data_IF_783101833921
#
_entry.id   IF_783101833921
#
_cell.length_a   1.000
_cell.length_b   1.000
_cell.length_c   1.000
_cell.angle_alpha   90.00
_cell.angle_beta   90.00
_cell.angle_gamma   90.00
#
_symmetry.space_group_name_H-M   'P 1'
#
loop_
_entity.id
_entity.type
_entity.pdbx_description
1 polymer ?
#
# COMPACT_ATOMS: atom_id res chain seq x y z
N UNK A 1 -15.30 37.47 -5.63
CA UNK A 1 -15.02 37.05 -7.44
C UNK A 1 -13.77 36.48 -7.19
N UNK A 2 -13.85 35.16 -7.93
CA UNK A 2 -12.81 34.14 -7.78
C UNK A 2 -11.97 34.88 -9.02
N UNK A 3 -10.29 35.15 -8.61
CA UNK A 3 -9.10 35.24 -9.30
C UNK A 3 -9.02 34.48 -10.68
N UNK A 4 -9.39 34.88 -12.04
CA UNK A 4 -9.13 34.71 -12.95
C UNK A 4 -8.12 34.10 -13.41
N UNK A 5 -6.94 34.86 -12.93
CA UNK A 5 -5.28 34.56 -13.49
C UNK A 5 -4.73 34.31 -12.05
N UNK A 6 -4.00 33.32 -12.46
CA UNK A 6 -3.03 32.83 -10.97
C UNK A 6 -2.03 32.72 -11.32
N UNK A 7 -1.36 32.77 -9.82
CA UNK A 7 0.33 32.47 -9.74
C UNK A 7 0.68 30.93 -9.45
N UNK A 8 1.76 30.62 -9.63
CA UNK A 8 2.36 29.34 -9.15
C UNK A 8 1.69 28.88 -7.89
N UNK A 9 1.52 29.81 -7.06
CA UNK A 9 1.19 29.56 -5.79
C UNK A 9 0.22 29.09 -5.36
N UNK A 10 -0.86 30.53 -5.75
CA UNK A 10 -2.53 29.74 -6.87
C UNK A 10 -2.94 28.87 -6.75
N UNK A 11 -2.19 28.38 -8.17
CA UNK A 11 -2.53 27.60 -8.75
C UNK A 11 -2.18 26.23 -7.81
N UNK A 12 -1.00 26.28 -7.32
CA UNK A 12 -0.28 24.75 -6.47
C UNK A 12 -1.77 24.88 -5.47
N UNK A 13 -2.49 25.65 -5.03
CA UNK A 13 -3.34 25.92 -4.25
C UNK A 13 -4.54 25.39 -4.45
N UNK A 14 -4.95 25.45 -5.72
CA UNK A 14 -6.20 25.72 -6.06
C UNK A 14 -6.52 24.07 -6.75
N UNK A 15 -5.35 23.31 -6.52
CA UNK A 15 -4.96 21.47 -7.24
C UNK A 15 -4.94 21.10 -5.72
N UNK A 16 -4.53 21.81 -4.52
CA UNK A 16 -4.67 21.42 -2.90
C UNK A 16 -2.81 20.56 -3.09
N UNK A 17 -1.85 20.82 -3.82
CA UNK A 17 -0.56 20.56 -3.79
C UNK A 17 0.68 21.51 -3.34
N UNK A 18 1.87 20.77 -3.12
CA UNK A 18 2.83 22.03 -3.24
C UNK A 18 3.55 22.39 -3.95
N UNK A 19 3.71 23.61 -3.92
CA UNK A 19 4.66 24.25 -5.59
C UNK A 19 5.25 23.55 -5.94
N UNK A 20 6.33 22.57 -4.87
CA UNK A 20 7.26 21.70 -5.56
C UNK A 20 6.87 20.24 -6.46
N UNK A 21 5.27 20.34 -6.41
CA UNK A 21 4.40 19.40 -6.68
C UNK A 21 3.62 19.93 -8.01
N UNK A 22 3.31 21.20 -7.89
CA UNK A 22 2.88 21.85 -9.39
C UNK A 22 3.77 22.08 -10.53
N UNK A 23 5.27 22.10 -9.95
CA UNK A 23 6.48 22.37 -10.91
C UNK A 23 6.42 21.10 -11.58
N UNK A 24 6.58 20.17 -11.00
CA UNK A 24 6.74 18.59 -11.68
C UNK A 24 5.63 18.43 -12.65
N UNK A 25 4.54 18.39 -12.31
CA UNK A 25 3.15 18.50 -12.89
C UNK A 25 3.40 19.47 -14.30
N UNK A 26 3.44 20.53 -13.86
CA UNK A 26 3.92 21.89 -15.44
C UNK A 26 4.90 21.13 -16.28
N UNK A 27 5.37 20.80 -15.46
CA UNK A 27 6.89 19.65 -16.54
C UNK A 27 6.46 18.37 -17.10
N UNK A 28 5.97 17.70 -16.13
CA UNK A 28 5.32 16.25 -16.82
C UNK A 28 4.41 15.87 -17.73
N UNK A 29 2.83 16.74 -17.26
CA UNK A 29 1.78 16.63 -17.82
C UNK A 29 1.08 17.44 -18.59
N UNK A 30 2.02 19.05 -19.10
CA UNK A 30 1.53 19.79 -20.51
C UNK A 30 0.93 20.61 -19.19
N UNK A 31 0.24 20.77 -18.16
CA UNK A 31 -0.35 21.51 -17.03
C UNK A 31 -0.55 22.99 -18.28
N UNK A 32 -1.83 23.49 -18.59
CA UNK A 32 -1.93 25.18 -19.05
C UNK A 32 -1.53 26.46 -18.56
N UNK A 33 -0.32 26.71 -19.34
CA UNK A 33 0.21 27.80 -18.67
C UNK A 33 0.96 28.91 -19.71
N UNK A 34 1.26 29.88 -19.01
CA UNK A 34 2.31 30.99 -19.62
C UNK A 34 2.96 31.92 -18.98
N UNK A 35 4.22 31.91 -19.58
CA UNK A 35 5.57 32.45 -19.22
C UNK A 35 5.61 33.68 -19.17
N UNK A 36 4.93 34.91 -18.48
CA UNK A 36 4.85 36.45 -18.62
C UNK A 36 5.80 37.05 -18.08
N UNK A 37 6.71 37.67 -18.83
CA UNK A 37 8.69 37.79 -18.16
C UNK A 37 9.11 36.83 -17.44
N UNK A 38 9.66 36.91 -16.09
CA UNK A 38 9.75 36.13 -15.56
C UNK A 38 8.98 34.99 -14.80
N UNK A 39 7.54 35.30 -14.64
CA UNK A 39 6.81 34.33 -14.12
C UNK A 39 5.74 33.82 -14.78
N UNK A 40 5.11 32.83 -14.43
CA UNK A 40 3.85 31.41 -14.60
C UNK A 40 2.63 32.36 -14.50
N UNK A 41 2.09 32.32 -15.41
CA UNK A 41 0.78 32.75 -14.97
C UNK A 41 -0.40 31.60 -15.67
N UNK A 42 -1.53 31.15 -14.76
CA UNK A 42 -2.29 29.89 -15.10
C UNK A 42 -3.83 30.79 -15.14
N UNK A 43 -4.73 30.72 -15.99
CA UNK A 43 -6.05 30.55 -16.25
C UNK A 43 -7.06 30.20 -15.57
N UNK A 44 -7.70 30.31 -14.53
CA UNK A 44 -8.62 29.26 -13.55
C UNK A 44 -9.12 28.09 -14.50
N UNK A 45 -9.96 28.80 -14.96
CA UNK A 45 -10.78 28.43 -15.93
C UNK A 45 -9.58 27.19 -17.24
N UNK A 46 -8.82 27.36 -17.20
CA UNK A 46 -7.82 26.83 -18.09
C UNK A 46 -7.98 25.36 -17.55
N UNK A 47 -7.20 25.44 -16.36
CA UNK A 47 -6.65 24.72 -15.11
C UNK A 47 -7.40 23.66 -14.79
N UNK A 48 -9.00 24.00 -14.19
CA UNK A 48 -10.24 23.46 -14.11
C UNK A 48 -10.63 22.57 -15.29
N UNK A 49 -10.52 23.21 -16.63
CA UNK A 49 -10.89 22.11 -17.54
C UNK A 49 -9.82 21.48 -17.96
N UNK A 50 -8.55 21.66 -17.81
CA UNK A 50 -7.45 20.58 -17.59
C UNK A 50 -7.85 19.42 -16.70
N UNK A 51 -7.80 19.91 -15.62
CA UNK A 51 -8.24 18.87 -14.50
C UNK A 51 -9.06 17.85 -15.25
N UNK A 52 -10.60 18.76 -15.92
CA UNK A 52 -11.62 17.89 -16.13
C UNK A 52 -11.44 16.87 -17.24
N UNK A 53 -10.62 17.12 -18.04
CA UNK A 53 -9.62 16.43 -19.12
C UNK A 53 -9.01 15.39 -19.00
N UNK A 54 -8.39 15.53 -17.66
CA UNK A 54 -7.09 14.67 -16.96
C UNK A 54 -8.34 13.36 -17.67
N UNK A 55 -6.80 12.26 -17.94
CA UNK A 55 -7.63 10.95 -18.45
C UNK A 55 -7.09 9.85 -17.22
N UNK A 56 -8.15 9.55 -16.54
CA UNK A 56 -8.27 8.53 -15.07
C UNK A 56 -7.64 6.94 -16.40
N UNK A 57 -7.56 7.14 -17.12
CA UNK A 57 -6.87 6.10 -18.01
C UNK A 57 -5.64 5.37 -17.67
N UNK A 58 -5.03 6.08 -16.91
CA UNK A 58 -3.17 5.90 -16.82
C UNK A 58 -3.22 5.57 -15.70
N UNK A 59 -4.12 5.95 -15.25
CA UNK A 59 -4.49 5.59 -13.82
C UNK A 59 -4.88 3.91 -13.16
N UNK A 60 -5.86 3.92 -14.26
CA UNK A 60 -6.48 2.71 -14.07
C UNK A 60 -6.09 1.37 -14.99
N UNK A 61 -5.31 1.87 -15.93
CA UNK A 61 -4.15 0.73 -16.70
C UNK A 61 -2.80 0.46 -15.77
N UNK A 62 -2.00 1.39 -14.94
CA UNK A 62 -1.65 0.78 -13.96
C UNK A 62 -1.99 0.06 -12.95
N UNK A 63 -3.41 -0.08 -12.36
CA UNK A 63 -3.76 -0.90 -11.56
C UNK A 63 -3.90 -1.80 -12.32
N UNK A 64 -4.64 -2.10 -13.36
CA UNK A 64 -4.65 -3.23 -14.40
C UNK A 64 -3.67 -3.80 -14.80
N UNK A 65 -2.35 -3.14 -14.56
CA UNK A 65 -1.05 -3.93 -14.74
C UNK A 65 -0.65 -4.77 -13.59
N UNK A 66 -0.66 -3.97 -12.50
CA UNK A 66 -0.39 -4.96 -11.20
C UNK A 66 -0.96 -5.98 -10.90
N UNK A 67 -2.61 -5.89 -11.25
CA UNK A 67 -3.31 -6.64 -11.20
C UNK A 67 -3.50 -8.14 -12.00
N UNK A 68 -2.89 -7.40 -13.28
CA UNK A 68 -2.62 -8.62 -14.48
C UNK A 68 -1.61 -9.64 -13.70
N UNK A 69 -0.34 -8.67 -12.94
CA UNK A 69 0.48 -9.62 -12.75
C UNK A 69 0.50 -10.50 -11.83
N UNK A 70 -0.51 -9.97 -10.65
CA UNK A 70 -0.10 -10.92 -9.39
C UNK A 70 -1.52 -12.01 -10.32
N UNK A 71 -2.64 -11.82 -10.78
CA UNK A 71 -3.23 -13.06 -11.26
C UNK A 71 -2.15 -13.91 -11.76
N UNK A 72 -1.39 -13.29 -12.59
CA UNK A 72 -0.60 -14.33 -13.49
C UNK A 72 0.42 -15.11 -12.54
N UNK A 73 1.18 -14.46 -11.45
CA UNK A 73 1.95 -15.19 -10.47
C UNK A 73 0.92 -15.95 -9.12
N UNK A 74 0.32 -15.78 -9.20
CA UNK A 74 -0.88 -16.30 -8.35
C UNK A 74 -0.43 -17.96 -7.77
N UNK A 75 -0.45 -18.72 -8.59
CA UNK A 75 -0.32 -19.91 -8.34
C UNK A 75 1.22 -20.48 -7.98
N UNK A 76 2.19 -19.68 -8.22
CA UNK A 76 3.45 -19.62 -7.72
C UNK A 76 4.20 -18.56 -7.11
N UNK A 77 2.93 -17.86 -6.20
CA UNK A 77 3.85 -16.75 -5.15
C UNK A 77 3.92 -17.21 -4.16
N UNK A 78 3.50 -18.15 -3.87
CA UNK A 78 4.25 -18.90 -2.47
C UNK A 78 5.92 -19.18 -2.57
N UNK A 79 6.08 -19.46 -3.98
CA UNK A 79 7.74 -19.75 -3.96
C UNK A 79 8.54 -18.57 -4.05
N UNK A 80 7.66 -17.57 -4.76
CA UNK A 80 8.71 -16.22 -5.06
C UNK A 80 8.65 -15.39 -3.58
N UNK A 81 6.97 -15.09 -3.23
CA UNK A 81 6.69 -14.66 -2.02
C UNK A 81 7.66 -15.49 -0.78
N UNK A 82 8.42 -16.82 -0.45
CA UNK A 82 9.38 -17.11 0.82
C UNK A 82 9.98 -15.95 0.97
N UNK A 83 10.53 -14.97 0.12
CA UNK A 83 11.68 -14.04 0.32
C UNK A 83 11.76 -13.24 0.92
N UNK A 84 10.42 -12.66 0.95
CA UNK A 84 9.14 -11.37 1.80
C UNK A 84 8.52 -11.76 2.99
N UNK A 85 7.98 -13.25 2.96
CA UNK A 85 6.80 -13.61 4.18
C UNK A 85 8.03 -14.61 4.74
N UNK A 86 8.59 -13.71 6.19
CA UNK A 86 9.27 -14.48 7.23
C UNK A 86 8.64 -14.49 8.08
N UNK A 87 9.03 -16.16 8.96
CA UNK A 87 8.29 -16.26 10.47
C UNK A 87 8.38 -15.29 11.41
N UNK A 88 9.53 -14.18 11.36
CA UNK A 88 9.81 -13.41 11.96
C UNK A 88 8.60 -12.39 12.17
N UNK A 89 7.87 -12.16 10.99
CA UNK A 89 7.05 -11.35 11.16
C UNK A 89 5.60 -11.60 11.40
N UNK A 90 5.18 -13.09 11.89
CA UNK A 90 4.20 -13.88 12.89
C UNK A 90 4.78 -13.42 13.82
N UNK A 91 5.90 -13.99 14.48
CA UNK A 91 6.68 -13.94 15.87
C UNK A 91 6.44 -12.69 15.98
N UNK A 92 6.46 -11.51 15.74
CA UNK A 92 6.52 -10.21 15.65
C UNK A 92 4.87 -9.84 16.50
N UNK A 93 3.92 -10.45 15.48
CA UNK A 93 2.63 -10.46 15.81
C UNK A 93 2.11 -11.06 17.24
N UNK A 94 2.90 -11.84 17.79
CA UNK A 94 2.28 -12.63 18.66
C UNK A 94 2.76 -11.60 19.75
N UNK A 95 4.01 -11.59 19.83
CA UNK A 95 4.81 -10.73 20.28
C UNK A 95 4.02 -9.08 21.23
N UNK A 96 3.59 -8.63 20.09
CA UNK A 96 3.00 -7.46 20.48
C UNK A 96 1.55 -7.75 21.10
N UNK A 97 1.06 -8.83 21.50
CA UNK A 97 -0.09 -9.36 21.97
C UNK A 97 -1.31 -8.43 21.81
N UNK A 98 -1.28 -7.88 20.90
CA UNK A 98 -2.75 -6.84 20.15
C UNK A 98 -3.74 -7.83 19.31
N UNK A 99 -3.70 -9.12 19.15
CA UNK A 99 -4.80 -10.10 18.70
C UNK A 99 -5.65 -10.61 19.83
N UNK A 100 -7.01 -10.39 19.73
CA UNK A 100 -7.76 -10.34 20.00
C UNK A 100 -9.16 -12.22 19.83
N UNK A 101 -9.37 -12.94 20.38
CA UNK A 101 -10.64 -13.60 19.89
C UNK A 101 -11.84 -12.39 19.48
N UNK A 102 -12.11 -11.68 19.95
CA UNK A 102 -13.42 -10.31 19.46
C UNK A 102 -13.41 -9.98 18.47
N UNK A 103 -11.90 -9.62 17.52
CA UNK A 103 -11.68 -8.68 17.20
C UNK A 103 -12.21 -9.10 15.52
N UNK A 104 -12.64 -8.13 14.71
CA UNK A 104 -12.24 -8.51 12.77
C UNK A 104 -11.67 -7.76 12.34
N UNK A 105 -10.66 -8.52 11.63
CA UNK A 105 -9.32 -7.96 11.23
C UNK A 105 -9.29 -8.21 9.73
N UNK A 106 -8.93 -6.75 9.54
CA UNK A 106 -8.85 -6.79 7.42
C UNK A 106 -7.19 -7.13 7.45
N UNK A 107 -7.53 -7.60 6.25
CA UNK A 107 -5.87 -8.15 5.42
C UNK A 107 -5.74 -7.42 4.16
N UNK A 108 -5.19 -6.18 4.45
CA UNK A 108 -4.69 -5.47 2.86
C UNK A 108 -4.04 -5.76 2.16
N UNK A 109 -4.08 -5.89 0.47
CA UNK A 109 -2.84 -6.78 -0.12
C UNK A 109 -2.92 -8.14 0.23
N UNK A 110 -4.30 -8.55 0.55
CA UNK A 110 -3.99 -10.30 1.52
C UNK A 110 -3.04 -11.30 0.87
N UNK A 111 -2.86 -11.52 -0.40
CA UNK A 111 -1.82 -11.70 -1.28
C UNK A 111 -3.07 -13.56 -1.57
N UNK A 112 -1.62 -14.05 -1.52
CA UNK A 112 -2.44 -16.08 -0.82
C UNK A 112 -2.89 -15.98 0.25
N UNK A 113 -2.69 -14.86 1.30
CA UNK A 113 -3.25 -15.37 2.48
C UNK A 113 -1.98 -15.65 3.42
N UNK A 114 -0.86 -15.02 3.63
CA UNK A 114 0.49 -15.12 4.56
C UNK A 114 -0.29 -14.87 6.25
N UNK A 115 -0.53 -13.59 5.97
CA UNK A 115 -0.97 -12.95 7.63
C UNK A 115 -2.36 -13.53 7.70
N UNK A 116 -2.96 -13.66 6.58
CA UNK A 116 -4.81 -13.93 6.77
C UNK A 116 -4.62 -15.45 7.34
N UNK A 117 -4.49 -16.18 6.75
CA UNK A 117 -4.31 -17.55 7.35
C UNK A 117 -3.72 -17.59 8.57
N UNK A 118 -2.38 -16.64 9.24
CA UNK A 118 -1.76 -16.98 10.52
C UNK A 118 -2.89 -16.21 11.05
N UNK A 119 -3.69 -15.15 11.17
CA UNK A 119 -4.33 -14.61 12.22
C UNK A 119 -5.34 -15.04 12.25
N UNK A 120 -6.10 -16.11 11.65
CA UNK A 120 -7.06 -16.49 11.97
C UNK A 120 -7.95 -17.20 13.26
N UNK A 121 -7.02 -18.35 13.40
CA UNK A 121 -7.16 -18.78 14.56
C UNK A 121 -7.09 -17.90 15.93
N UNK A 122 -6.30 -16.46 15.27
CA UNK A 122 -6.62 -15.84 17.06
C UNK A 122 -7.69 -14.71 16.97
N UNK A 123 -8.17 -14.96 15.96
CA UNK A 123 -9.56 -13.40 15.92
C UNK A 123 -10.49 -13.75 15.59
N UNK A 124 -12.03 -13.21 15.33
CA UNK A 124 -13.56 -13.67 15.53
C UNK A 124 -13.22 -14.10 13.90
N UNK A 125 -12.96 -12.78 13.23
CA UNK A 125 -12.78 -13.21 11.54
C UNK A 125 -12.13 -12.37 10.82
N UNK A 126 -11.26 -12.68 10.24
CA UNK A 126 -10.68 -12.13 8.75
C UNK A 126 -11.63 -11.45 7.77
N UNK A 127 -11.32 -10.56 7.48
CA UNK A 127 -11.67 -10.06 5.98
C UNK A 127 -10.11 -9.47 5.41
N UNK A 128 -10.16 -10.56 4.12
CA UNK A 128 -9.05 -10.30 3.03
C UNK A 128 -9.20 -9.76 2.23
N UNK A 129 -8.66 -8.82 1.79
CA UNK A 129 -8.61 -7.83 0.61
C UNK A 129 -8.27 -8.11 -0.39
N UNK A 130 -8.02 -8.18 -1.61
CA UNK A 130 -6.77 -8.11 -2.93
C UNK A 130 -7.07 -7.91 -3.67
N UNK A 131 -6.81 -6.94 -4.60
CA UNK A 131 -6.99 -6.49 -6.13
C UNK A 131 -7.41 -7.86 -6.99
N UNK A 132 -6.25 -9.00 -6.45
CA UNK A 132 -6.43 -10.01 -7.49
C UNK A 132 -6.87 -11.01 -6.93
N UNK A 133 -8.41 -11.54 -7.81
CA UNK A 133 -9.13 -12.81 -7.61
C UNK A 133 -8.47 -13.92 -7.39
N UNK A 134 -7.53 -13.71 -8.50
CA UNK A 134 -6.12 -14.87 -8.34
C UNK A 134 -5.75 -15.39 -6.97
N UNK A 135 -5.10 -14.28 -6.17
CA UNK A 135 -4.98 -14.37 -5.39
C UNK A 135 -5.85 -14.66 -4.38
N UNK A 136 -6.81 -13.52 -4.41
CA UNK A 136 -7.95 -14.96 -3.44
C UNK A 136 -8.32 -15.93 -3.53
N UNK A 137 -8.61 -16.59 -4.68
CA UNK A 137 -8.42 -18.06 -5.09
C UNK A 137 -7.44 -18.93 -4.39
N UNK A 138 -6.53 -18.75 -4.34
CA UNK A 138 -5.27 -19.42 -4.01
C UNK A 138 -5.51 -19.20 -2.31
N UNK A 139 -5.69 -17.99 -1.41
CA UNK A 139 -5.63 -18.33 -0.36
C UNK A 139 -6.70 -19.13 0.21
N UNK A 140 -8.12 -18.95 -0.39
CA UNK A 140 -9.56 -19.88 -0.10
C UNK A 140 -9.09 -20.83 -0.36
N UNK A 141 -8.38 -21.81 -1.52
CA UNK A 141 -7.85 -23.16 -1.46
C UNK A 141 -6.75 -23.28 -0.12
N UNK A 142 -5.68 -22.70 -0.06
CA UNK A 142 -4.92 -22.96 1.28
C UNK A 142 -6.10 -22.79 2.66
N UNK A 143 -6.78 -21.98 2.82
CA UNK A 143 -7.46 -21.86 4.09
C UNK A 143 -8.40 -23.15 4.27
N UNK A 144 -8.89 -23.58 3.33
CA UNK A 144 -9.46 -24.72 2.80
C UNK A 144 -8.60 -26.28 3.13
N UNK A 145 -7.71 -26.18 2.80
CA UNK A 145 -6.65 -27.06 3.14
C UNK A 145 -6.40 -27.18 4.54
N UNK A 146 -6.08 -25.94 5.21
CA UNK A 146 -6.06 -26.15 6.73
C UNK A 146 -6.75 -25.76 7.56
N UNK A 147 -8.24 -26.12 7.21
CA UNK A 147 -9.36 -25.97 7.95
C UNK A 147 -10.34 -25.07 8.74
N UNK A 148 -9.36 -23.87 7.95
CA UNK A 148 -9.78 -22.34 8.49
C UNK A 148 -10.90 -21.72 8.11
N UNK A 149 -12.55 -21.68 8.75
CA UNK A 149 -13.60 -21.11 8.38
C UNK A 149 -13.61 -19.54 8.55
N UNK A 150 -12.67 -19.22 9.10
CA UNK A 150 -13.29 -17.71 9.66
C UNK A 150 -12.48 -16.43 8.73
N UNK A 151 -12.07 -17.28 7.32
CA UNK A 151 -11.56 -15.65 6.59
C UNK A 151 -12.27 -15.70 5.51
N UNK A 152 -12.68 -14.90 5.13
CA UNK A 152 -13.78 -14.26 3.90
C UNK A 152 -12.83 -13.29 3.19
N UNK A 153 -13.07 -13.12 1.47
CA UNK A 153 -12.68 -13.08 0.69
C UNK A 153 -13.09 -11.91 0.19
N UNK A 154 -12.58 -10.74 -0.22
CA UNK A 154 -13.05 -9.39 -1.30
C UNK A 154 -12.03 -8.83 -2.15
N UNK A 155 -12.28 -8.90 -3.18
CA UNK A 155 -12.17 -8.22 -4.06
C UNK A 155 -11.95 -7.13 -3.73
N UNK A 156 -11.54 -6.15 -4.16
CA UNK A 156 -11.63 -4.79 -3.80
C UNK A 156 -9.99 -3.83 -3.86
N UNK A 157 -10.06 -2.74 -4.58
CA UNK A 157 -9.03 -2.25 -4.14
C UNK A 157 -8.70 -1.32 -2.79
N UNK A 158 -7.65 -1.49 -2.48
CA UNK A 158 -7.68 -1.31 -0.95
C UNK A 158 -7.60 -0.01 -0.40
N UNK A 159 -7.57 0.64 -1.41
CA UNK A 159 -7.44 2.40 -1.45
C UNK A 159 -9.12 2.64 -1.27
N UNK A 160 -10.11 1.97 -1.10
CA UNK A 160 -11.45 1.92 -1.48
C UNK A 160 -11.95 1.03 -0.98
N UNK A 161 -11.82 0.06 -0.24
CA UNK A 161 -12.56 -0.81 0.57
C UNK A 161 -14.05 -0.84 0.41
N UNK A 162 -15.21 -1.00 0.70
CA UNK A 162 -16.23 -1.23 0.50
C UNK A 162 -16.60 -1.87 1.86
N UNK A 163 -16.17 -1.17 3.21
CA UNK A 163 -16.49 -1.60 4.26
C UNK A 163 -17.14 0.04 5.15
N UNK A 164 -17.68 -0.15 6.28
CA UNK A 164 -17.89 1.22 6.82
C UNK A 164 -16.99 1.68 7.66
N UNK A 165 -17.45 2.90 7.76
CA UNK A 165 -16.37 3.77 8.71
C UNK A 165 -16.70 2.94 9.92
N UNK A 166 -15.13 2.44 10.60
CA UNK A 166 -15.11 2.51 12.04
C UNK A 166 -15.75 1.10 12.09
N UNK A 167 -15.41 0.06 11.21
CA UNK A 167 -16.59 -0.92 11.25
C UNK A 167 -15.17 -2.31 12.10
N UNK A 168 -14.21 -2.20 12.01
CA UNK A 168 -12.98 -3.46 12.01
C UNK A 168 -12.23 -2.90 12.89
N UNK A 169 -11.08 -3.92 13.94
CA UNK A 169 -10.48 -3.73 15.50
C UNK A 169 -9.33 -3.24 14.66
N UNK A 170 -8.90 -4.41 13.78
CA UNK A 170 -7.35 -4.53 13.61
C UNK A 170 -7.36 -4.00 11.62
N UNK A 171 -6.57 -3.47 11.02
CA UNK A 171 -5.71 -3.56 9.73
C UNK A 171 -4.40 -4.40 9.93
N UNK A 172 -4.21 -5.06 9.22
CA UNK A 172 -2.73 -5.48 8.46
C UNK A 172 -2.78 -5.10 7.21
N UNK A 173 -1.41 -4.79 6.69
CA UNK A 173 -0.86 -4.67 5.45
C UNK A 173 0.78 -5.27 5.48
N UNK A 174 0.79 -6.12 4.41
CA UNK A 174 2.20 -7.01 4.52
C UNK A 174 2.29 -6.74 3.07
N UNK A 175 3.72 -6.00 2.97
CA UNK A 175 4.30 -5.70 1.77
C UNK A 175 3.38 -5.79 0.88
N UNK A 176 2.66 -4.53 1.07
CA UNK A 176 1.35 -3.65 0.30
C UNK A 176 1.95 -2.57 -0.20
N UNK A 177 2.06 -1.52 0.42
CA UNK A 177 1.93 -0.49 0.48
C UNK A 177 3.14 0.33 -0.67
N UNK A 178 3.96 -0.59 -0.92
CA UNK A 178 4.99 -0.02 -2.09
C UNK A 178 4.66 -0.54 -3.53
N UNK A 179 3.44 -1.05 -3.77
CA UNK A 179 2.40 -1.50 -4.92
C UNK A 179 1.51 -0.48 -5.10
N UNK A 180 1.31 0.50 -4.24
CA UNK A 180 0.16 1.45 -4.78
C UNK A 180 0.96 2.62 -4.98
N UNK A 181 -0.17 3.36 -5.39
CA UNK A 181 0.45 4.81 -6.44
C UNK A 181 0.43 5.76 -5.53
N UNK A 182 -0.20 6.04 -4.58
CA UNK A 182 -0.83 6.82 -3.57
C UNK A 182 -1.05 6.64 -2.09
N UNK A 183 0.40 6.00 -1.58
CA UNK A 183 0.12 5.23 -0.40
C UNK A 183 -0.65 6.12 1.00
N UNK A 184 -0.48 7.73 0.35
CA UNK A 184 -1.45 8.59 1.57
C UNK A 184 -3.32 8.01 1.74
N UNK A 185 -3.24 7.64 0.21
CA UNK A 185 -5.24 7.26 0.27
C UNK A 185 -5.43 6.14 0.97
N UNK A 186 -4.20 4.94 0.57
CA UNK A 186 -4.19 3.86 1.16
C UNK A 186 -4.29 3.91 3.49
N UNK A 187 -3.19 4.76 3.69
CA UNK A 187 -3.61 5.80 5.43
C UNK A 187 -4.76 6.15 5.87
N UNK A 188 -5.31 6.95 4.74
CA UNK A 188 -6.71 7.32 5.18
C UNK A 188 -7.31 6.32 4.72
N UNK A 189 -7.49 5.62 4.49
CA UNK A 189 -8.39 4.34 3.74
C UNK A 189 -8.38 3.59 5.25
N UNK A 190 -7.13 2.70 5.46
CA UNK A 190 -6.94 2.32 6.85
C UNK A 190 -7.74 2.76 8.54
N UNK A 191 -7.34 4.23 8.37
CA UNK A 191 -7.63 5.05 9.54
C UNK A 191 -9.28 5.16 9.29
N UNK A 192 -9.81 5.06 8.45
CA UNK A 192 -11.56 5.24 7.79
C UNK A 192 -11.88 4.29 8.77
N UNK A 193 -11.28 2.72 7.68
CA UNK A 193 -12.45 1.62 8.56
C UNK A 193 -11.97 1.57 9.82
N UNK A 194 -11.13 1.78 10.79
CA UNK A 194 -10.51 1.00 11.57
C UNK A 194 -11.24 1.51 12.79
N UNK A 195 -11.92 1.10 13.94
CA UNK A 195 -12.38 1.50 14.82
C UNK A 195 -11.31 2.66 15.67
N UNK A 196 -12.08 3.54 16.33
CA UNK A 196 -11.22 4.42 17.90
C UNK A 196 -10.65 3.27 18.59
N UNK A 197 -9.41 3.63 19.08
CA UNK A 197 -8.92 2.45 19.55
C UNK A 197 -8.38 1.45 19.01
N UNK A 198 -8.98 1.03 17.70
CA UNK A 198 -8.38 -0.16 17.01
C UNK A 198 -7.33 0.09 16.82
N UNK A 199 -6.19 -0.87 15.70
CA UNK A 199 -4.90 -0.42 15.53
C UNK A 199 -4.53 -1.30 13.69
N UNK A 200 -3.34 -0.44 13.12
CA UNK A 200 -3.04 -0.69 11.93
C UNK A 200 -1.37 -1.49 12.31
N UNK A 201 -0.98 -2.62 11.50
CA UNK A 201 0.01 -3.23 11.60
C UNK A 201 0.21 -3.47 10.36
N UNK A 202 1.60 -2.30 9.90
CA UNK A 202 1.99 -2.35 8.80
C UNK A 202 3.66 -3.25 8.55
N UNK A 203 3.67 -3.51 7.86
CA UNK A 203 5.20 -4.37 7.25
C UNK A 203 5.41 -4.04 6.45
N UNK A 204 6.41 -3.14 5.70
CA UNK A 204 7.00 -3.17 4.53
C UNK A 204 8.63 -3.08 4.24
N UNK A 205 8.82 -2.62 3.01
CA UNK A 205 10.62 -2.48 2.57
C UNK A 205 10.86 -1.03 2.97
N UNK A 206 12.24 -1.39 4.04
CA UNK A 206 12.96 -0.03 4.00
C UNK A 206 13.34 0.13 2.26
N UNK A 207 13.81 1.86 2.28
CA UNK A 207 14.01 2.34 1.05
C UNK A 207 15.22 1.98 0.45
N UNK A 208 15.38 1.07 -0.70
CA UNK A 208 16.17 0.95 -1.61
C UNK A 208 16.68 1.57 -2.93
N UNK A 209 17.75 0.98 -3.58
CA UNK A 209 18.22 1.65 -4.86
C UNK A 209 18.12 -0.02 -5.84
N UNK A 210 17.76 -1.05 -5.58
CA UNK A 210 17.62 -2.09 -6.23
C UNK A 210 16.41 -2.12 -7.54
N UNK A 211 16.77 -1.25 -8.60
CA UNK A 211 15.69 -1.21 -9.71
C UNK A 211 15.34 -2.50 -10.65
N UNK A 212 16.02 -3.32 -10.49
CA UNK A 212 15.98 -4.83 -10.93
C UNK A 212 15.05 -5.67 -10.38
N UNK A 213 14.53 -5.27 -8.94
CA UNK A 213 14.05 -5.65 -8.17
C UNK A 213 12.43 -4.95 -8.71
N UNK A 214 12.17 -4.01 -8.46
CA UNK A 214 10.75 -2.88 -8.54
C UNK A 214 10.79 -3.10 -9.78
N UNK A 215 11.61 -3.42 -11.12
CA UNK A 215 10.44 -3.61 -12.14
C UNK A 215 9.95 -5.24 -12.11
N UNK A 216 10.87 -6.24 -12.03
CA UNK A 216 10.16 -7.70 -11.46
C UNK A 216 9.10 -7.60 -10.93
N UNK A 217 8.96 -7.21 -9.76
CA UNK A 217 7.71 -7.11 -8.97
C UNK A 217 6.69 -6.10 -9.16
N UNK A 218 7.02 -5.45 -10.28
CA UNK A 218 6.07 -4.16 -10.37
C UNK A 218 5.92 -3.19 -9.26
N UNK A 219 6.75 -2.44 -8.42
CA UNK A 219 6.79 -2.37 -7.42
C UNK A 219 6.49 -0.67 -7.66
N UNK A 220 6.18 -0.14 -7.27
CA UNK A 220 5.69 1.40 -7.50
C UNK A 220 6.44 2.70 -6.65
N UNK A 221 7.25 1.89 -5.79
CA UNK A 221 8.02 2.54 -4.61
C UNK A 221 8.92 1.43 -4.25
N UNK A 222 10.41 2.66 -4.18
CA UNK A 222 11.66 1.48 -3.63
C UNK A 222 11.53 0.94 -2.26
N UNK A 223 10.22 1.19 -1.46
CA UNK A 223 10.31 1.27 -0.32
C UNK A 223 9.82 2.52 0.69
N UNK A 224 10.17 2.52 1.65
CA UNK A 224 10.08 3.55 2.77
C UNK A 224 10.98 4.44 3.54
N UNK A 225 11.42 5.10 4.19
CA UNK A 225 11.65 5.74 5.19
C UNK A 225 10.78 5.88 6.38
N UNK A 226 11.06 4.84 7.43
CA UNK A 226 9.78 4.49 8.27
C UNK A 226 9.62 6.07 9.03
N UNK A 227 10.41 7.02 9.22
CA UNK A 227 10.59 7.96 9.96
C UNK A 227 9.26 9.00 9.08
N UNK A 228 9.30 9.41 7.81
CA UNK A 228 8.68 9.92 6.83
C UNK A 228 7.15 8.93 7.08
N UNK A 229 7.30 7.62 6.89
CA UNK A 229 6.05 7.04 6.86
C UNK A 229 5.00 7.19 8.05
N UNK A 230 5.80 7.14 9.17
CA UNK A 230 5.66 7.51 11.00
C UNK A 230 4.49 8.63 10.71
N UNK A 231 5.48 9.89 10.12
CA UNK A 231 4.67 11.41 10.28
C UNK A 231 3.28 11.51 8.91
N UNK A 232 3.34 10.38 7.97
CA UNK A 232 2.32 10.07 7.53
C UNK A 232 0.99 9.65 8.55
N UNK A 233 1.23 8.40 8.77
CA UNK A 233 0.10 7.70 10.24
C UNK A 233 -0.73 9.18 10.88
N UNK A 234 1.01 10.06 11.28
CA UNK A 234 0.10 10.76 12.08
C UNK A 234 -0.61 12.15 11.79
N UNK A 235 -0.38 12.56 10.42
CA UNK A 235 -1.05 13.44 9.58
C UNK A 235 -2.30 12.59 9.46
N UNK A 236 -2.72 11.35 9.29
CA UNK A 236 -3.70 10.92 8.87
C UNK A 236 -4.65 10.97 10.36
N UNK A 237 -4.33 10.85 11.31
CA UNK A 237 -4.74 10.80 12.66
C UNK A 237 -4.73 9.53 13.39
N UNK A 238 -3.43 8.73 13.22
CA UNK A 238 -3.13 7.96 14.29
C UNK A 238 -2.47 8.62 15.08
N UNK A 239 -2.48 8.11 16.48
CA UNK A 239 -2.42 8.90 17.75
C UNK A 239 -0.78 7.66 18.31
N UNK A 240 -0.48 6.61 18.94
CA UNK A 240 0.91 6.05 18.91
C UNK A 240 1.23 5.40 17.65
N UNK A 241 2.10 5.96 17.25
CA UNK A 241 2.89 5.33 16.15
C UNK A 241 4.03 4.81 16.25
N UNK A 242 4.29 3.75 16.25
CA UNK A 242 5.49 3.14 16.62
C UNK A 242 6.38 1.95 15.36
N UNK A 243 7.68 2.62 14.93
CA UNK A 243 7.80 1.33 14.06
C UNK A 243 9.16 0.74 14.40
N UNK A 244 9.44 -0.25 13.86
CA UNK A 244 10.48 -1.07 14.13
C UNK A 244 11.20 -1.68 13.45
N UNK A 245 12.82 -1.52 13.41
CA UNK A 245 13.65 -2.91 11.72
C UNK A 245 13.38 -4.28 12.01
N UNK A 246 13.05 -4.69 11.25
CA UNK A 246 13.23 -6.05 11.15
C UNK A 246 14.05 -6.53 11.15
N UNK A 247 14.83 -8.07 11.14
CA UNK A 247 16.31 -8.33 10.48
C UNK A 247 15.97 -9.30 9.08
N UNK A 248 16.70 -8.58 8.50
CA UNK A 248 16.54 -8.97 7.13
C UNK A 248 16.65 -10.40 6.97
N UNK A 249 15.26 -11.02 5.87
CA UNK A 249 15.64 -12.62 5.22
C UNK A 249 16.75 -12.86 5.57
N UNK A 250 16.95 -14.01 5.97
CA UNK A 250 18.14 -15.09 6.14
C UNK A 250 18.73 -15.25 4.76
N UNK A 251 19.94 -14.97 3.77
CA UNK A 251 20.52 -15.43 2.77
C UNK A 251 20.12 -16.94 2.08
N UNK A 252 19.48 -16.76 1.63
CA UNK A 252 19.74 -18.63 1.11
C UNK A 252 20.36 -18.24 -0.09
N UNK A 253 21.35 -19.23 0.41
CA UNK A 253 22.59 -19.36 -0.78
C UNK A 253 22.14 -20.67 -1.32
N UNK A 254 21.33 -20.97 -2.49
CA UNK A 254 20.98 -22.05 -3.36
C UNK A 254 22.07 -22.59 -4.29
N UNK A 255 22.95 -23.63 -3.90
CA UNK A 255 23.70 -24.06 -4.92
C UNK A 255 23.10 -25.57 -6.01
N UNK A 256 22.88 -24.61 -7.14
CA UNK A 256 22.51 -25.22 -8.28
C UNK A 256 21.70 -24.56 -9.39
N UNK A 257 21.35 -25.54 -10.44
CA UNK A 257 21.19 -25.01 -11.81
C UNK A 257 19.26 -24.21 -11.85
N UNK A 258 19.28 -23.41 -10.99
CA UNK A 258 18.19 -22.96 -10.85
C UNK A 258 18.41 -21.37 -10.97
N UNK A 259 17.34 -20.57 -11.06
CA UNK A 259 17.83 -19.21 -11.36
C UNK A 259 18.20 -18.51 -10.25
N UNK A 260 19.31 -17.78 -10.21
CA UNK A 260 19.61 -17.38 -8.99
C UNK A 260 18.81 -16.89 -7.83
N UNK A 261 18.70 -16.57 -6.38
CA UNK A 261 17.52 -15.74 -5.57
C UNK A 261 18.32 -14.92 -5.81
N UNK A 262 17.60 -13.49 -5.86
CA UNK A 262 17.44 -12.47 -5.76
C UNK A 262 18.29 -11.69 -4.32
N UNK A 263 19.35 -11.91 -4.25
CA UNK A 263 20.16 -11.09 -3.49
C UNK A 263 19.47 -10.36 -2.53
N UNK A 264 18.37 -9.73 -1.90
CA UNK A 264 17.24 -8.55 -1.15
C UNK A 264 17.89 -8.48 -0.03
N UNK A 265 19.62 -7.31 0.02
CA UNK A 265 19.81 -7.09 0.69
C UNK A 265 18.83 -5.98 1.51
N UNK A 266 17.37 -6.22 1.02
CA UNK A 266 16.01 -4.85 1.43
C UNK A 266 15.79 -5.52 2.76
N UNK A 267 15.79 -4.24 3.69
CA UNK A 267 15.68 -4.54 5.00
C UNK A 267 13.88 -3.97 5.36
N UNK A 268 13.12 -4.77 5.61
CA UNK A 268 11.64 -4.97 6.43
C UNK A 268 11.89 -3.87 7.37
N UNK A 269 10.61 -3.20 7.56
CA UNK A 269 10.14 -2.63 9.11
C UNK A 269 8.87 -3.05 9.32
N UNK A 270 8.64 -2.74 10.73
CA UNK A 270 7.12 -2.94 10.75
C UNK A 270 6.71 -1.53 11.50
N UNK A 271 5.52 -1.14 10.94
CA UNK A 271 4.90 0.07 11.67
C UNK A 271 3.58 -0.52 12.90
N UNK A 272 3.16 -0.14 13.88
CA UNK A 272 2.42 -0.40 14.58
C UNK A 272 1.74 1.19 15.06
N UNK A 273 0.21 1.21 14.80
CA UNK A 273 -0.28 2.63 14.67
C UNK A 273 -2.08 2.24 15.06
N UNK A 274 -2.10 3.56 16.64
CA UNK A 274 -3.67 3.07 17.19
C UNK A 274 -4.32 4.44 16.88
N UNK A 275 -5.35 4.44 16.30
CA UNK A 275 -6.45 5.66 16.23
C UNK A 275 -7.14 6.00 17.53
#
# INVERSE_FOLDING_TARGET
MDKEILTMEEAAELFGVSIKTFIKLLKEEKVPGRKIGREWRFSRLALINWLASGDSQAYSASETEVKEFFNKVAPQWEEIGRNYSDETLKTKLIELNILKKSMILVDLGAGDGFISRFTAPFVKKVIAVDISGEMLRELGRKAKAGGIKNIETLESDAQDVPLADSSVDMVCANMYLHHIEQPELALQEMHRIVKPGGVVFLADLYEHSDGDLMNKMHDRWPGFDPDQLVAGFKRTGFQDVRYEMLPGPPVRTYCGSTPEPVRTGTKVFIIVAWK
#
